data_IF_478990210341
#
_entry.id   IF_478990210341
#
_cell.length_a   1.000
_cell.length_b   1.000
_cell.length_c   1.000
_cell.angle_alpha   90.00
_cell.angle_beta   90.00
_cell.angle_gamma   90.00
#
_symmetry.space_group_name_H-M   'P 1'
#
loop_
_entity.id
_entity.type
_entity.pdbx_description
1 polymer ?
#
# COMPACT_ATOMS: atom_id res chain seq x y z
N UNK A 1 79.43 26.84 18.05
CA UNK A 1 78.16 26.42 17.02
C UNK A 1 77.36 25.19 17.27
N UNK A 2 76.14 26.23 17.49
CA UNK A 2 75.03 25.07 17.37
C UNK A 2 74.61 23.90 18.10
N UNK A 3 73.38 23.77 18.91
CA UNK A 3 72.75 22.79 19.56
C UNK A 3 71.99 21.88 18.28
N UNK A 4 71.92 20.84 18.43
CA UNK A 4 70.76 19.85 18.25
C UNK A 4 70.44 18.43 18.97
N UNK A 5 69.99 17.87 19.35
CA UNK A 5 68.55 17.82 20.79
C UNK A 5 68.62 16.21 19.28
N UNK A 6 68.98 15.42 20.39
CA UNK A 6 67.87 14.52 21.00
C UNK A 6 67.07 12.84 20.65
N UNK A 7 66.57 11.94 21.23
CA UNK A 7 66.90 10.69 20.27
C UNK A 7 65.10 10.00 20.49
N UNK A 8 65.31 9.11 19.43
CA UNK A 8 63.86 7.31 19.90
C UNK A 8 62.43 7.98 19.15
N UNK A 9 62.10 6.88 18.82
CA UNK A 9 60.94 7.05 18.61
C UNK A 9 60.28 7.40 16.94
N UNK A 10 59.93 5.50 16.53
CA UNK A 10 58.92 5.71 15.77
C UNK A 10 58.98 4.22 15.24
N UNK A 11 59.44 2.91 16.04
CA UNK A 11 59.20 1.94 15.63
C UNK A 11 57.80 0.80 16.52
N UNK A 12 56.50 1.80 16.02
CA UNK A 12 55.04 1.27 16.85
C UNK A 12 54.12 1.77 15.72
N UNK A 13 54.42 1.80 14.61
CA UNK A 13 53.18 1.78 13.82
C UNK A 13 53.16 1.31 12.84
N UNK A 14 53.13 -0.14 13.20
CA UNK A 14 52.80 -1.14 11.73
C UNK A 14 51.43 -2.23 12.84
N UNK A 15 50.90 -1.69 13.98
CA UNK A 15 50.09 -2.38 14.84
C UNK A 15 48.67 -1.38 14.88
N UNK A 16 48.74 -0.30 14.53
CA UNK A 16 47.45 1.30 14.90
C UNK A 16 45.94 0.75 13.09
N UNK A 17 46.27 -0.68 12.27
CA UNK A 17 45.37 -0.76 11.45
C UNK A 17 44.51 -2.25 11.68
N UNK A 18 44.23 -2.16 13.06
CA UNK A 18 43.03 -3.35 13.52
C UNK A 18 42.18 -2.41 14.37
N UNK A 19 41.64 -1.24 13.74
CA UNK A 19 40.64 -0.32 14.49
C UNK A 19 39.88 0.22 13.99
N UNK A 20 38.86 -0.14 12.84
CA UNK A 20 37.56 -0.01 12.56
C UNK A 20 36.93 -0.39 11.84
N UNK A 21 36.36 -1.70 11.94
CA UNK A 21 35.79 -2.94 11.50
C UNK A 21 34.45 -1.78 12.72
N UNK A 22 33.75 -1.00 11.24
CA UNK A 22 32.55 -0.53 11.58
C UNK A 22 31.80 -1.85 11.55
N UNK A 23 30.88 -2.03 12.53
CA UNK A 23 30.42 -3.29 12.58
C UNK A 23 28.69 -2.13 11.60
N UNK A 24 28.91 -2.75 10.36
CA UNK A 24 27.48 -2.32 10.01
C UNK A 24 26.71 -2.25 10.90
N UNK A 25 26.23 -0.94 11.43
CA UNK A 25 24.99 -0.73 11.46
C UNK A 25 23.93 -1.22 10.32
N UNK A 26 23.86 -2.45 9.83
CA UNK A 26 22.73 -2.46 9.36
C UNK A 26 21.90 -1.96 9.86
N UNK A 27 21.12 -0.70 8.51
CA UNK A 27 19.85 0.00 8.78
C UNK A 27 19.01 -0.88 10.01
N UNK A 28 18.98 -0.45 10.91
CA UNK A 28 18.36 -1.43 11.88
C UNK A 28 16.83 -0.64 11.64
N UNK A 29 16.37 0.30 11.74
CA UNK A 29 15.33 0.39 11.23
C UNK A 29 14.91 0.37 10.05
N UNK A 30 15.23 0.09 8.69
CA UNK A 30 15.27 -0.55 7.51
C UNK A 30 14.88 -1.86 7.42
N UNK A 31 15.77 -3.15 8.64
CA UNK A 31 15.37 -3.53 8.90
C UNK A 31 14.17 -4.40 9.61
N UNK A 32 13.95 -3.81 10.96
CA UNK A 32 12.71 -3.66 11.29
C UNK A 32 11.49 -3.13 10.43
N UNK A 33 11.78 -2.44 9.47
CA UNK A 33 10.80 -2.27 8.86
C UNK A 33 10.38 -3.45 8.06
N UNK A 34 11.48 -3.95 7.32
CA UNK A 34 11.06 -4.89 5.89
C UNK A 34 10.62 -6.06 7.35
N UNK A 35 10.91 -6.69 8.33
CA UNK A 35 10.76 -7.37 9.20
C UNK A 35 9.25 -7.24 9.48
N UNK A 36 8.71 -6.00 10.08
CA UNK A 36 7.25 -5.70 10.51
C UNK A 36 6.30 -5.98 9.30
N UNK A 37 6.92 -5.35 8.07
CA UNK A 37 5.94 -5.62 6.95
C UNK A 37 5.83 -6.93 6.31
N UNK A 38 6.99 -7.81 6.37
CA UNK A 38 6.54 -9.40 6.35
C UNK A 38 5.65 -10.13 7.50
N UNK A 39 5.64 -9.47 8.63
CA UNK A 39 4.67 -9.89 9.89
C UNK A 39 3.30 -9.29 9.13
N UNK A 40 3.14 -8.20 8.64
CA UNK A 40 2.07 -8.22 8.62
C UNK A 40 1.33 -8.81 6.84
N UNK A 41 2.33 -8.88 6.11
CA UNK A 41 2.23 -9.75 4.90
C UNK A 41 1.91 -10.95 5.15
N UNK A 42 2.47 -12.14 6.32
CA UNK A 42 2.30 -13.11 6.73
C UNK A 42 1.34 -13.34 7.36
N UNK A 43 1.23 -12.95 9.05
CA UNK A 43 0.10 -13.28 9.51
C UNK A 43 -0.64 -12.44 9.67
N UNK A 44 -1.41 -12.47 8.98
CA UNK A 44 -2.95 -11.01 8.91
C UNK A 44 -3.85 -11.37 10.12
N UNK A 45 -4.03 -12.44 10.72
CA UNK A 45 -4.71 -12.76 11.38
C UNK A 45 -4.12 -12.11 13.45
N UNK A 46 -2.63 -11.60 12.38
CA UNK A 46 -2.27 -11.40 14.24
C UNK A 46 -2.19 -9.81 13.76
N UNK A 47 -1.61 -9.41 12.35
CA UNK A 47 -0.93 -7.76 11.91
C UNK A 47 -2.10 -7.65 10.64
N UNK A 48 -3.00 -7.72 11.50
CA UNK A 48 -4.64 -7.64 10.04
C UNK A 48 -4.46 -5.90 9.13
N UNK A 49 -3.50 -4.86 9.94
CA UNK A 49 -3.64 -3.39 8.80
C UNK A 49 -2.25 -2.96 8.90
N UNK A 50 -1.93 -2.98 8.22
CA UNK A 50 -0.79 -1.90 8.06
C UNK A 50 -0.65 -0.62 9.18
N UNK A 51 0.25 -0.70 9.66
CA UNK A 51 1.15 0.59 10.94
C UNK A 51 2.11 1.20 10.44
N UNK A 52 2.34 2.36 11.15
CA UNK A 52 3.49 3.17 11.02
C UNK A 52 4.68 2.61 11.63
N UNK A 53 5.53 2.77 11.55
CA UNK A 53 6.65 2.20 12.72
C UNK A 53 6.69 3.40 13.20
N UNK A 54 6.57 3.51 14.83
CA UNK A 54 6.68 3.62 16.07
C UNK A 54 8.25 3.91 16.17
N UNK A 55 8.94 4.78 16.76
CA UNK A 55 10.18 4.86 17.80
C UNK A 55 10.41 5.31 19.05
N UNK A 56 10.63 4.63 20.12
CA UNK A 56 10.70 5.00 21.48
C UNK A 56 11.75 4.20 21.98
N UNK A 57 12.56 5.19 22.69
CA UNK A 57 14.13 4.06 22.72
C UNK A 57 13.53 3.16 24.08
N UNK A 58 14.14 1.73 24.05
CA UNK A 58 15.14 1.16 22.79
C UNK A 58 14.13 0.49 21.53
N UNK A 59 12.74 0.47 21.21
CA UNK A 59 12.55 0.44 20.52
C UNK A 59 12.02 0.35 19.53
N UNK A 60 11.89 0.03 18.19
CA UNK A 60 11.31 0.12 16.94
C UNK A 60 9.74 -0.69 17.03
N UNK A 61 8.55 -0.50 16.77
CA UNK A 61 7.39 -0.99 17.01
C UNK A 61 6.19 -0.25 16.28
N UNK A 62 5.43 -1.51 15.70
CA UNK A 62 3.78 -0.93 16.09
C UNK A 62 2.84 -1.28 16.45
N UNK A 63 1.73 -0.73 16.84
CA UNK A 63 1.12 -0.89 17.74
C UNK A 63 -0.58 -1.10 16.89
N UNK A 64 -1.01 -2.57 16.59
CA UNK A 64 -2.39 -2.64 15.86
C UNK A 64 -4.00 -2.95 16.89
N UNK A 65 -4.15 -1.39 16.67
CA UNK A 65 -5.38 -1.18 17.82
C UNK A 65 -6.40 -2.77 17.77
N UNK A 66 -6.82 -3.07 16.54
CA UNK A 66 -7.88 -3.78 16.20
C UNK A 66 -7.93 -5.27 17.18
N UNK A 67 -6.44 -5.40 17.35
CA UNK A 67 -5.83 -6.33 17.90
C UNK A 67 -5.39 -6.63 19.32
N UNK A 68 -5.26 -5.29 20.00
CA UNK A 68 -4.60 -5.25 20.91
C UNK A 68 -3.09 -5.60 20.78
N UNK A 69 -2.46 -5.64 19.66
CA UNK A 69 -0.80 -6.47 19.70
C UNK A 69 0.41 -5.38 19.49
N UNK A 70 0.97 -5.21 19.59
CA UNK A 70 2.39 -4.60 19.39
C UNK A 70 3.03 -5.88 18.98
N UNK A 71 4.08 -5.47 17.61
CA UNK A 71 5.53 -5.70 17.48
C UNK A 71 5.98 -4.85 17.31
N UNK A 72 7.47 -5.07 17.34
CA UNK A 72 8.79 -4.47 17.45
C UNK A 72 10.34 -5.36 17.71
N UNK A 73 10.86 -4.62 16.93
CA UNK A 73 12.49 -4.81 17.62
C UNK A 73 12.90 -3.78 18.67
N UNK A 74 13.75 -4.52 19.49
CA UNK A 74 14.64 -3.71 20.67
C UNK A 74 16.04 -3.79 20.22
N UNK A 75 16.70 -2.14 19.95
CA UNK A 75 17.63 -1.76 19.03
C UNK A 75 19.19 -1.71 20.44
N UNK A 76 18.35 -2.88 21.28
CA UNK A 76 19.70 -2.76 22.58
C UNK A 76 19.94 -4.07 22.71
N UNK A 77 19.38 -5.28 21.74
CA UNK A 77 19.74 -6.25 22.14
C UNK A 77 19.27 -7.25 20.49
N UNK A 78 18.75 -6.28 19.50
CA UNK A 78 18.64 -6.71 18.42
C UNK A 78 17.46 -7.87 18.20
N UNK A 79 16.43 -8.04 19.38
CA UNK A 79 15.63 -8.94 19.78
C UNK A 79 14.37 -8.28 18.96
N UNK A 80 13.36 -9.59 18.37
CA UNK A 80 12.00 -8.88 17.56
C UNK A 80 11.47 -9.70 18.91
N UNK A 81 10.18 -9.24 19.08
CA UNK A 81 9.34 -9.03 20.15
C UNK A 81 7.52 -9.16 19.92
N UNK A 82 7.09 -9.16 20.62
CA UNK A 82 4.97 -9.12 20.75
C UNK A 82 4.90 -9.38 21.55
N UNK A 83 3.86 -8.40 22.34
CA UNK A 83 3.35 -8.03 23.29
C UNK A 83 1.75 -7.91 22.87
N UNK A 84 1.09 -8.32 23.90
CA UNK A 84 -0.75 -8.14 23.73
C UNK A 84 -1.47 -9.47 22.85
N UNK A 85 -2.59 -9.54 23.07
CA UNK A 85 -3.56 -10.37 22.26
C UNK A 85 -2.88 -12.20 22.69
N UNK A 86 -2.84 -12.96 21.86
CA UNK A 86 -2.47 -14.60 22.72
C UNK A 86 -0.83 -14.79 23.41
N UNK A 87 -0.24 -13.08 23.76
CA UNK A 87 1.16 -13.50 23.80
C UNK A 87 1.12 -12.68 25.99
N UNK A 88 -0.21 -11.77 25.64
CA UNK A 88 -0.48 -11.60 27.34
C UNK A 88 -0.40 -9.89 27.27
N UNK A 89 0.76 -10.02 28.51
CA UNK A 89 0.59 -8.28 28.85
C UNK A 89 2.61 -8.42 29.10
N UNK A 90 2.90 -9.13 28.68
CA UNK A 90 4.54 -9.07 29.01
C UNK A 90 5.14 -9.37 27.42
N UNK A 91 6.54 -8.30 27.36
CA UNK A 91 6.59 -8.61 25.78
C UNK A 91 7.15 -10.37 25.93
N UNK A 92 7.18 -11.12 24.54
CA UNK A 92 7.18 -11.99 24.23
C UNK A 92 8.58 -12.74 23.25
N UNK A 93 9.85 -12.86 23.64
CA UNK A 93 10.84 -12.57 22.37
C UNK A 93 10.10 -14.31 21.25
N UNK A 94 10.69 -13.37 20.25
CA UNK A 94 9.86 -14.11 19.13
C UNK A 94 11.21 -15.09 18.27
N UNK A 95 12.23 -14.16 18.12
CA UNK A 95 13.99 -14.39 17.47
C UNK A 95 14.71 -13.46 17.34
N UNK A 96 15.88 -13.19 17.11
CA UNK A 96 17.15 -11.78 16.63
C UNK A 96 16.61 -11.46 15.38
N UNK A 97 16.60 -9.96 15.09
CA UNK A 97 16.59 -9.86 13.45
C UNK A 97 16.94 -9.88 12.14
N UNK A 98 18.86 -10.30 13.00
CA UNK A 98 18.88 -11.50 11.64
C UNK A 98 18.30 -12.77 11.50
N UNK A 99 18.44 -13.30 12.21
CA UNK A 99 17.79 -15.04 12.04
C UNK A 99 16.59 -14.16 11.21
N UNK A 100 15.50 -13.85 11.38
CA UNK A 100 14.20 -13.44 11.35
C UNK A 100 14.38 -12.72 9.65
N UNK A 101 15.18 -12.11 9.43
CA UNK A 101 15.59 -11.16 7.91
C UNK A 101 15.92 -12.67 6.96
N UNK A 102 17.20 -13.64 7.79
CA UNK A 102 17.14 -14.58 6.73
C UNK A 102 16.43 -15.53 6.70
N UNK A 103 15.61 -16.18 7.46
CA UNK A 103 13.86 -16.67 7.32
C UNK A 103 12.97 -16.11 6.41
N UNK A 104 13.13 -14.36 6.16
CA UNK A 104 12.23 -14.02 5.34
C UNK A 104 12.84 -13.74 3.65
N UNK A 105 14.05 -13.91 3.53
CA UNK A 105 14.58 -14.26 2.43
C UNK A 105 15.03 -15.73 1.62
N UNK A 106 15.10 -16.93 2.72
CA UNK A 106 14.94 -18.25 2.47
C UNK A 106 13.40 -18.15 2.17
N UNK A 107 12.29 -18.03 2.78
CA UNK A 107 10.87 -18.39 2.51
C UNK A 107 10.21 -17.83 1.20
N UNK A 108 10.64 -16.94 0.67
CA UNK A 108 10.40 -15.52 -0.38
C UNK A 108 9.40 -15.13 0.50
N UNK A 109 9.50 -14.72 1.32
CA UNK A 109 8.57 -13.97 2.28
C UNK A 109 8.62 -12.49 1.55
N UNK A 110 7.15 -11.54 1.54
CA UNK A 110 7.33 -9.95 1.28
C UNK A 110 7.32 -9.17 2.63
N UNK A 111 8.54 -8.61 2.67
CA UNK A 111 9.48 -7.65 3.50
C UNK A 111 8.84 -6.31 3.07
N UNK A 112 8.01 -6.07 2.12
CA UNK A 112 7.54 -4.69 1.37
C UNK A 112 6.43 -4.01 2.30
N UNK A 113 6.37 -2.73 2.20
CA UNK A 113 5.19 -2.02 2.79
C UNK A 113 4.29 -2.31 2.23
N UNK A 114 2.89 -2.78 2.70
CA UNK A 114 1.58 -3.20 2.18
C UNK A 114 1.18 -1.71 1.30
N UNK A 115 1.33 -1.85 0.27
CA UNK A 115 0.94 -0.79 -0.57
C UNK A 115 -0.52 -0.04 -0.88
N UNK A 116 -1.32 -1.22 -0.72
CA UNK A 116 -2.68 -0.97 -0.44
C UNK A 116 -3.23 -1.68 1.21
N UNK A 117 -4.29 -0.46 1.94
CA UNK A 117 -4.75 -0.88 2.81
C UNK A 117 -5.59 -2.23 2.34
N UNK A 118 -5.52 -3.85 2.90
CA UNK A 118 -5.93 -4.97 2.84
C UNK A 118 -7.14 -5.25 4.16
N UNK A 119 -7.23 -4.48 4.89
CA UNK A 119 -8.01 -4.98 6.25
C UNK A 119 -9.39 -5.33 5.90
N UNK A 120 -9.79 -4.60 4.81
CA UNK A 120 -11.28 -5.10 4.61
C UNK A 120 -11.52 -5.57 2.84
N UNK A 121 -10.48 -6.15 2.65
CA UNK A 121 -10.63 -6.70 1.18
C UNK A 121 -11.92 -7.67 1.29
N UNK A 122 -13.44 -7.54 -0.08
CA UNK A 122 -14.40 -8.20 -0.36
C UNK A 122 -13.84 -9.85 -0.68
N UNK A 123 -14.55 -10.92 -0.40
CA UNK A 123 -14.28 -12.26 -0.47
C UNK A 123 -14.13 -12.30 -1.93
N UNK A 124 -13.28 -13.33 -2.38
CA UNK A 124 -12.41 -13.72 -3.70
C UNK A 124 -11.52 -12.48 -4.33
N UNK A 125 -11.28 -11.10 -3.71
CA UNK A 125 -10.12 -10.72 -4.66
C UNK A 125 -9.00 -11.08 -3.56
N UNK A 126 -7.70 -11.01 -4.25
CA UNK A 126 -6.30 -11.40 -3.96
C UNK A 126 -5.40 -10.62 -4.61
N UNK A 127 -4.64 -9.91 -3.64
CA UNK A 127 -3.57 -9.56 -3.88
C UNK A 127 -2.42 -9.95 -3.41
N UNK A 128 -1.62 -9.46 -4.63
CA UNK A 128 -0.01 -9.87 -4.21
C UNK A 128 0.69 -8.48 -4.57
N UNK A 129 1.93 -8.53 -3.65
CA UNK A 129 2.99 -7.38 -4.16
C UNK A 129 4.71 -8.21 -4.42
N UNK A 130 4.87 -7.58 -5.14
CA UNK A 130 6.88 -7.98 -5.48
C UNK A 130 7.15 -6.30 -5.27
N UNK A 131 7.84 -5.95 -4.21
CA UNK A 131 8.40 -5.06 -4.51
C UNK A 131 7.25 -3.51 -4.70
N UNK A 132 7.59 -2.56 -5.23
CA UNK A 132 6.67 -1.55 -6.00
C UNK A 132 5.51 -1.83 -6.75
N UNK A 133 5.38 -3.25 -7.28
CA UNK A 133 4.56 -3.92 -7.73
C UNK A 133 3.18 -4.66 -7.31
N UNK A 134 1.96 -3.82 -7.04
CA UNK A 134 0.81 -4.85 -6.39
C UNK A 134 0.01 -5.32 -7.98
N UNK A 135 -0.31 -6.88 -7.33
CA UNK A 135 -1.37 -7.40 -8.13
C UNK A 135 -2.59 -7.79 -7.86
N UNK A 136 -3.81 -7.24 -8.21
CA UNK A 136 -5.34 -7.46 -7.29
C UNK A 136 -5.86 -7.86 -8.34
N UNK A 137 -6.50 -9.33 -8.35
CA UNK A 137 -7.05 -10.12 -9.12
C UNK A 137 -8.23 -10.94 -8.34
N UNK A 138 -9.20 -11.54 -8.94
CA UNK A 138 -10.56 -12.15 -8.65
C UNK A 138 -10.16 -13.59 -9.45
N UNK A 139 -8.50 -13.89 -9.72
CA UNK A 139 -8.72 -15.30 -10.03
C UNK A 139 -9.39 -15.59 -11.23
N UNK A 140 -9.93 -14.54 -12.36
CA UNK A 140 -10.75 -14.78 -13.53
C UNK A 140 -12.64 -15.68 -12.90
N UNK A 141 -12.73 -15.32 -11.61
CA UNK A 141 -14.00 -15.40 -11.17
C UNK A 141 -15.20 -13.66 -11.24
N UNK A 142 -15.80 -13.71 -11.42
CA UNK A 142 -16.41 -12.76 -10.92
C UNK A 142 -17.20 -12.68 -9.86
N UNK A 143 -16.92 -11.60 -8.73
CA UNK A 143 -16.93 -11.67 -7.18
C UNK A 143 -18.14 -10.77 -7.57
N UNK A 144 -19.27 -10.25 -6.67
CA UNK A 144 -20.45 -9.62 -5.83
C UNK A 144 -19.70 -8.07 -5.97
N UNK A 145 -20.24 -7.56 -6.17
CA UNK A 145 -20.03 -6.41 -6.56
C UNK A 145 -19.89 -5.49 -4.82
N UNK A 146 -18.46 -5.45 -4.63
CA UNK A 146 -18.21 -4.88 -3.22
C UNK A 146 -18.38 -3.18 -2.74
N UNK A 147 -18.99 -3.20 -1.69
CA UNK A 147 -19.10 -1.96 -1.45
C UNK A 147 -18.04 -0.63 -1.41
N UNK A 148 -17.14 -1.03 -1.49
CA UNK A 148 -15.73 -0.47 -1.40
C UNK A 148 -14.99 -1.04 -2.79
N UNK A 149 -15.10 0.28 -3.74
CA UNK A 149 -14.44 -0.26 -4.96
C UNK A 149 -12.80 0.47 -4.94
N UNK A 150 -12.75 1.16 -3.71
CA UNK A 150 -11.01 1.44 -3.49
C UNK A 150 -10.30 0.21 -3.43
N UNK A 151 -9.82 -0.89 -4.79
CA UNK A 151 -8.69 -1.62 -5.11
C UNK A 151 -7.26 -1.27 -4.41
N UNK A 152 -7.21 -0.22 -3.88
CA UNK A 152 -5.97 0.28 -3.13
C UNK A 152 -6.16 1.31 -2.06
N UNK A 153 -6.65 1.56 -1.21
CA UNK A 153 -6.59 2.70 -0.72
C UNK A 153 -5.08 2.91 -0.29
N UNK A 154 -4.81 3.96 0.30
CA UNK A 154 -3.30 4.26 0.99
C UNK A 154 -3.36 4.28 2.38
N UNK A 155 -2.64 3.80 3.12
CA UNK A 155 -2.32 3.01 4.39
C UNK A 155 -2.86 4.43 4.74
N UNK A 156 -3.53 4.79 5.97
CA UNK A 156 -3.57 6.15 6.86
C UNK A 156 -2.65 6.20 7.59
N UNK A 157 -2.32 7.60 7.73
CA UNK A 157 -0.81 7.83 7.98
C UNK A 157 -1.03 8.73 9.60
N UNK A 158 -0.16 8.16 10.50
CA UNK A 158 -0.48 9.35 11.69
C UNK A 158 -0.07 10.54 12.07
N UNK A 159 0.80 10.93 11.03
CA UNK A 159 1.44 11.77 11.13
C UNK A 159 1.53 12.80 9.64
N UNK A 160 1.17 13.63 9.42
CA UNK A 160 1.34 14.51 8.21
C UNK A 160 2.91 14.21 7.66
N UNK A 161 2.83 13.59 6.74
CA UNK A 161 3.99 13.36 5.84
C UNK A 161 4.42 14.33 4.79
N UNK A 162 3.62 15.34 4.22
CA UNK A 162 3.69 16.09 3.76
C UNK A 162 4.26 15.86 2.14
N UNK A 163 3.85 14.47 1.77
CA UNK A 163 3.96 13.81 0.12
C UNK A 163 2.61 14.10 -0.82
N UNK A 164 3.11 14.64 -1.33
CA UNK A 164 1.78 14.27 -2.65
C UNK A 164 1.88 13.90 -3.68
N UNK A 165 1.08 12.59 -3.97
CA UNK A 165 1.49 11.41 -5.26
C UNK A 165 0.01 11.49 -5.72
N UNK A 166 0.37 11.56 -7.13
CA UNK A 166 -0.93 11.88 -8.18
C UNK A 166 -0.71 10.30 -8.63
N UNK A 167 -1.87 9.73 -8.69
CA UNK A 167 -2.25 8.01 -9.28
C UNK A 167 -3.34 8.68 -10.51
N UNK A 168 -2.21 7.81 -11.91
CA UNK A 168 -2.97 7.57 -12.98
C UNK A 168 -3.28 6.19 -13.09
N UNK A 169 -4.64 5.72 -13.01
CA UNK A 169 -5.03 4.78 -14.35
C UNK A 169 -5.24 4.97 -15.75
N UNK A 170 -4.09 3.94 -16.17
CA UNK A 170 -4.28 3.58 -17.32
C UNK A 170 -4.93 2.05 -17.87
N UNK A 171 -6.22 2.08 -18.55
CA UNK A 171 -6.34 1.02 -18.96
C UNK A 171 -7.50 0.70 -20.03
N UNK A 172 -7.85 -0.24 -20.30
CA UNK A 172 -9.07 -0.35 -21.64
C UNK A 172 -10.24 -0.25 -21.08
N UNK A 173 -10.86 0.29 -21.37
CA UNK A 173 -12.70 0.12 -21.57
C UNK A 173 -13.14 -1.11 -20.78
N UNK A 174 -14.19 -0.50 -19.52
CA UNK A 174 -14.10 -2.58 -18.89
C UNK A 174 -15.51 -3.23 -20.19
N UNK A 175 -15.10 -4.54 -20.10
CA UNK A 175 -15.68 -5.59 -20.60
C UNK A 175 -16.76 -5.61 -19.92
N UNK A 176 -18.20 -5.33 -20.60
CA UNK A 176 -19.54 -5.15 -19.33
C UNK A 176 -20.64 -6.49 -20.59
N UNK A 177 -21.08 -7.37 -19.92
CA UNK A 177 -21.58 -8.06 -20.47
C UNK A 177 -22.95 -8.03 -19.72
N UNK A 178 -24.01 -9.15 -20.82
CA UNK A 178 -25.80 -8.77 -19.81
C UNK A 178 -26.10 -8.31 -20.11
N UNK A 179 -25.94 -7.07 -20.44
CA UNK A 179 -26.72 -5.54 -20.85
C UNK A 179 -26.57 -5.02 -22.05
N UNK A 180 -27.46 -4.79 -23.15
CA UNK A 180 -27.23 -4.65 -24.63
C UNK A 180 -28.29 -3.66 -25.05
N UNK A 181 -28.00 -2.27 -25.23
CA UNK A 181 -28.85 -1.50 -25.94
C UNK A 181 -28.68 -0.73 -27.47
N UNK A 182 -29.71 -1.58 -28.21
CA UNK A 182 -29.92 -0.82 -29.73
C UNK A 182 -31.00 -0.22 -29.78
N UNK A 183 -31.10 1.07 -29.68
CA UNK A 183 -31.91 1.88 -30.28
C UNK A 183 -31.16 2.31 -31.76
N UNK A 184 -31.80 2.83 -32.61
CA UNK A 184 -31.30 3.12 -33.94
C UNK A 184 -31.30 4.34 -33.73
N UNK A 185 -29.97 4.54 -34.19
CA UNK A 185 -29.42 6.48 -34.25
C UNK A 185 -28.92 6.76 -33.14
N UNK A 186 -28.57 6.18 -32.11
CA UNK A 186 -28.06 6.48 -30.83
C UNK A 186 -27.01 6.02 -30.12
N UNK A 187 -25.86 6.34 -29.87
CA UNK A 187 -24.62 5.29 -29.58
C UNK A 187 -24.72 4.97 -28.13
N UNK A 188 -24.58 3.76 -28.22
CA UNK A 188 -24.64 3.02 -26.88
C UNK A 188 -24.04 3.58 -25.51
N UNK A 189 -25.08 3.79 -24.63
CA UNK A 189 -24.26 4.65 -23.47
C UNK A 189 -23.35 4.12 -22.63
N UNK A 190 -23.42 2.36 -22.60
CA UNK A 190 -22.62 1.57 -22.02
C UNK A 190 -21.24 1.89 -22.34
N UNK A 191 -21.28 1.83 -23.68
CA UNK A 191 -19.76 2.64 -24.04
C UNK A 191 -19.25 3.41 -23.69
N UNK A 192 -19.89 4.99 -23.76
CA UNK A 192 -19.64 6.12 -23.20
C UNK A 192 -19.07 5.94 -21.30
N UNK A 193 -20.32 5.13 -21.15
CA UNK A 193 -19.40 4.83 -19.57
C UNK A 193 -17.69 3.80 -19.34
N UNK A 194 -17.79 3.07 -20.16
CA UNK A 194 -16.68 2.14 -20.43
C UNK A 194 -15.52 3.48 -20.64
N UNK A 195 -15.25 4.52 -21.35
CA UNK A 195 -14.39 4.95 -21.75
C UNK A 195 -13.51 6.11 -20.53
N UNK A 196 -15.21 6.57 -19.55
CA UNK A 196 -14.68 6.91 -18.76
C UNK A 196 -13.63 6.53 -17.94
N UNK A 197 -13.88 5.45 -17.20
CA UNK A 197 -12.72 4.30 -16.54
C UNK A 197 -11.46 4.26 -17.09
N UNK A 198 -11.31 4.60 -18.18
CA UNK A 198 -9.47 4.25 -18.95
C UNK A 198 -8.73 5.26 -18.60
N UNK A 199 -9.13 6.63 -18.14
CA UNK A 199 -8.26 7.75 -17.37
C UNK A 199 -8.21 8.40 -16.37
N UNK A 200 -8.75 7.55 -15.21
CA UNK A 200 -8.91 8.37 -14.12
C UNK A 200 -7.69 8.56 -13.44
N UNK A 201 -7.66 9.72 -12.40
CA UNK A 201 -6.48 10.25 -12.30
C UNK A 201 -6.85 10.97 -10.38
N UNK A 202 -6.28 10.44 -9.58
CA UNK A 202 -6.46 11.02 -8.23
C UNK A 202 -5.13 10.77 -7.12
N UNK A 203 -5.20 11.93 -6.47
CA UNK A 203 -4.22 12.80 -5.92
C UNK A 203 -4.23 12.24 -4.46
N UNK A 204 -3.35 11.67 -3.49
CA UNK A 204 -2.73 11.50 -2.40
C UNK A 204 -2.09 12.61 -1.44
N UNK A 205 -2.97 13.32 -0.64
CA UNK A 205 -1.69 13.97 0.10
C UNK A 205 -1.54 13.75 1.43
N UNK A 206 -0.39 13.90 2.07
CA UNK A 206 -0.16 13.11 3.48
C UNK A 206 0.24 11.46 2.91
N UNK A 207 0.67 11.34 1.67
CA UNK A 207 0.99 10.21 1.11
C UNK A 207 2.12 9.61 1.77
N UNK A 208 2.33 7.79 2.05
CA UNK A 208 3.17 7.07 2.71
C UNK A 208 4.46 7.41 1.75
N UNK A 209 5.57 7.59 1.98
CA UNK A 209 6.88 7.78 0.78
C UNK A 209 7.08 6.54 -0.11
N UNK A 210 7.02 5.54 0.60
CA UNK A 210 6.94 4.00 0.07
C UNK A 210 6.15 4.18 -1.25
N UNK A 211 5.27 4.68 -1.69
CA UNK A 211 4.05 5.22 -2.65
C UNK A 211 4.06 5.81 -3.49
N UNK A 212 5.78 6.13 -3.40
CA UNK A 212 6.17 7.27 -5.01
C UNK A 212 6.39 6.86 -6.00
N UNK A 213 6.31 5.48 -6.19
CA UNK A 213 6.71 4.88 -7.67
C UNK A 213 6.18 3.50 -7.37
N UNK A 214 4.95 3.54 -7.07
CA UNK A 214 3.56 2.40 -6.90
C UNK A 214 3.33 2.04 -8.25
N UNK A 215 3.24 0.73 -8.83
CA UNK A 215 1.99 -0.01 -9.85
C UNK A 215 0.84 -0.79 -9.70
N UNK A 216 0.49 -0.81 -9.59
CA UNK A 216 -1.17 -1.32 -9.18
C UNK A 216 -1.22 -1.66 -10.51
N UNK A 217 -1.22 -3.27 -10.92
CA UNK A 217 -1.95 -3.76 -11.96
C UNK A 217 -3.46 -4.85 -10.95
N UNK A 218 -4.43 -4.14 -12.12
CA UNK A 218 -5.65 -4.97 -11.52
C UNK A 218 -6.45 -5.76 -12.73
N UNK A 219 -6.78 -6.77 -12.73
CA UNK A 219 -7.33 -8.23 -13.05
C UNK A 219 -8.72 -8.62 -12.69
N UNK A 220 -9.68 -8.06 -12.27
CA UNK A 220 -11.11 -8.22 -11.54
C UNK A 220 -12.19 -8.15 -12.44
N UNK A 221 -13.40 -9.05 -12.06
CA UNK A 221 -14.29 -9.02 -12.38
C UNK A 221 -15.42 -9.15 -11.12
N UNK A 222 -16.22 -7.98 -11.35
CA UNK A 222 -17.68 -7.91 -10.75
C UNK A 222 -18.98 -8.47 -11.17
N UNK A 223 -19.63 -8.98 -10.62
CA UNK A 223 -21.19 -9.56 -10.66
C UNK A 223 -21.93 -8.38 -10.20
N UNK A 224 -22.87 -7.98 -11.09
CA UNK A 224 -23.24 -6.19 -11.11
C UNK A 224 -24.55 -7.22 -10.76
N UNK A 225 -25.22 -7.90 -10.64
CA UNK A 225 -26.26 -8.91 -11.72
C UNK A 225 -27.52 -8.13 -10.59
N UNK A 226 -27.53 -8.30 -8.79
CA UNK A 226 -28.04 -7.72 -7.98
C UNK A 226 -28.07 -6.59 -8.28
N UNK A 227 -27.47 -5.63 -8.46
CA UNK A 227 -27.49 -4.10 -8.32
C UNK A 227 -28.72 -3.54 -9.28
N UNK A 228 -28.92 -4.51 -10.46
CA UNK A 228 -29.31 -4.11 -11.31
C UNK A 228 -31.12 -4.59 -11.04
N UNK A 229 -31.18 -5.94 -10.86
CA UNK A 229 -32.32 -6.78 -10.25
C UNK A 229 -33.40 -5.43 -9.51
N UNK A 230 -34.16 -5.60 -10.69
CA UNK A 230 -35.76 -4.41 -10.49
C UNK A 230 -35.35 -2.94 -10.99
N UNK A 231 -34.08 -3.02 -11.32
CA UNK A 231 -34.43 -1.06 -12.00
C UNK A 231 -34.56 -1.19 -12.87
N UNK A 232 -34.34 -2.23 -14.08
CA UNK A 232 -34.75 -1.95 -15.38
C UNK A 232 -36.01 -2.38 -15.75
N UNK A 233 -37.19 -1.67 -15.64
CA UNK A 233 -38.65 -2.22 -16.16
C UNK A 233 -38.28 -2.37 -17.62
N UNK A 234 -39.52 -2.70 -18.70
CA UNK A 234 -39.31 -2.92 -19.92
C UNK A 234 -38.85 -1.66 -20.67
N UNK A 235 -37.94 -1.26 -20.53
CA UNK A 235 -36.86 0.02 -21.56
C UNK A 235 -36.73 -1.04 -23.45
N UNK A 236 -37.71 0.40 -23.67
CA UNK A 236 -37.31 0.02 -25.80
C UNK A 236 -35.96 -0.19 -25.94
N UNK A 237 -35.49 -1.06 -26.55
CA UNK A 237 -34.49 -1.51 -27.25
C UNK A 237 -33.47 -1.67 -26.20
N UNK A 238 -33.64 -2.09 -25.13
CA UNK A 238 -32.63 -2.80 -24.19
C UNK A 238 -33.07 -4.49 -24.03
N UNK A 239 -32.14 -5.03 -23.76
CA UNK A 239 -31.90 -6.49 -23.51
C UNK A 239 -31.18 -6.91 -22.08
N UNK A 240 -31.63 -7.15 -21.41
CA UNK A 240 -30.81 -7.98 -20.02
C UNK A 240 -30.84 -9.18 -20.55
N UNK A 241 -29.64 -10.58 -19.99
CA UNK A 241 -29.39 -11.21 -20.06
C UNK A 241 -28.58 -11.92 -18.71
N UNK A 242 -29.16 -12.01 -17.85
CA UNK A 242 -27.87 -12.28 -16.57
C UNK A 242 -26.89 -13.52 -17.23
N UNK A 243 -26.23 -13.31 -16.12
CA UNK A 243 -25.52 -12.50 -15.63
C UNK A 243 -24.71 -11.07 -16.02
N UNK A 244 -25.46 -10.12 -14.80
CA UNK A 244 -24.50 -9.23 -15.54
C UNK A 244 -23.68 -8.35 -15.00
N UNK A 245 -21.71 -8.78 -15.62
CA UNK A 245 -21.01 -9.00 -15.53
C UNK A 245 -19.86 -7.37 -15.80
N UNK A 246 -19.08 -7.30 -15.35
CA UNK A 246 -18.28 -6.16 -15.44
C UNK A 246 -16.44 -6.81 -15.27
N UNK A 247 -15.77 -7.00 -16.18
CA UNK A 247 -14.19 -6.97 -16.04
C UNK A 247 -13.52 -5.88 -16.42
N UNK A 248 -12.83 -5.58 -15.69
CA UNK A 248 -11.85 -4.26 -15.76
C UNK A 248 -10.18 -4.94 -16.02
N UNK A 249 -9.64 -4.33 -16.43
CA UNK A 249 -8.22 -4.36 -17.03
C UNK A 249 -7.63 -3.18 -16.55
N UNK A 250 -6.60 -2.69 -15.61
CA UNK A 250 -6.20 -1.69 -15.53
C UNK A 250 -4.55 -1.74 -14.90
N UNK A 251 -3.75 -0.92 -14.98
CA UNK A 251 -2.92 -0.61 -14.68
C UNK A 251 -2.68 0.87 -14.08
N UNK A 252 -2.56 1.35 -12.84
CA UNK A 252 -2.49 2.45 -12.09
C UNK A 252 -1.27 2.62 -11.50
N UNK A 253 -0.51 3.54 -11.76
CA UNK A 253 1.10 4.45 -11.24
C UNK A 253 1.10 5.40 -10.51
N UNK A 254 1.84 5.66 -9.62
CA UNK A 254 1.61 6.55 -8.68
C UNK A 254 3.38 7.46 -9.16
N UNK A 255 3.36 8.61 -9.01
CA UNK A 255 3.86 10.06 -8.76
C UNK A 255 3.89 10.96 -7.71
N UNK A 256 5.21 11.21 -7.24
CA UNK A 256 5.33 12.35 -6.58
C UNK A 256 5.07 14.24 -7.31
N UNK A 257 4.07 14.73 -6.62
CA UNK A 257 3.71 16.14 -7.32
C UNK A 257 4.19 17.23 -6.18
N UNK A 258 3.94 18.36 -6.27
CA UNK A 258 4.50 19.36 -5.10
C UNK A 258 3.02 19.66 -4.70
N UNK A 259 1.82 19.83 -5.39
CA UNK A 259 0.80 20.17 -5.00
C UNK A 259 -0.42 19.33 -5.99
N UNK A 260 -1.11 18.98 -5.20
CA UNK A 260 -2.58 17.70 -5.70
C UNK A 260 -3.30 18.81 -6.11
N UNK A 261 -3.49 19.95 -5.85
CA UNK A 261 -4.45 20.82 -6.16
C UNK A 261 -4.48 21.57 -7.56
N UNK A 262 -2.96 21.86 -7.45
CA UNK A 262 -2.48 22.02 -8.91
C UNK A 262 -2.52 20.85 -10.12
N UNK A 263 -2.94 20.16 -9.38
CA UNK A 263 -2.81 18.52 -10.64
C UNK A 263 -4.31 18.55 -11.32
N UNK A 264 -4.22 17.55 -12.48
CA UNK A 264 -5.70 17.34 -13.42
C UNK A 264 -5.90 16.22 -12.56
N UNK A 265 -6.07 15.94 -11.58
CA UNK A 265 -6.76 14.49 -10.86
C UNK A 265 -7.66 15.32 -10.80
N UNK A 266 -8.92 14.08 -10.51
CA UNK A 266 -10.72 14.05 -10.77
C UNK A 266 -11.04 14.13 -9.33
N UNK A 267 -10.30 13.84 -8.45
CA UNK A 267 -10.54 13.65 -6.67
C UNK A 267 -9.07 13.83 -6.22
N UNK A 268 -9.23 13.93 -5.25
CA UNK A 268 -8.09 14.71 -3.97
C UNK A 268 -8.14 13.68 -2.45
N UNK A 269 -7.60 12.82 -1.94
CA UNK A 269 -7.83 12.35 -0.44
C UNK A 269 -6.41 12.69 0.56
N UNK A 270 -6.28 12.94 1.80
CA UNK A 270 -5.62 12.99 2.43
C UNK A 270 -5.69 11.91 3.20
N UNK A 271 -4.29 11.31 3.45
CA UNK A 271 -4.14 10.12 3.83
C UNK A 271 -4.05 10.16 5.91
N UNK A 272 -3.93 11.61 5.85
CA UNK A 272 -3.53 11.80 7.29
C UNK A 272 -4.90 12.48 8.19
N UNK A 273 -5.83 13.03 6.77
CA UNK A 273 -6.87 14.06 8.05
C UNK A 273 -8.41 12.89 7.43
N UNK A 274 -8.26 12.13 6.97
CA UNK A 274 -9.71 11.32 5.46
C UNK A 274 -10.25 12.40 5.22
N UNK A 275 -9.86 13.67 4.93
CA UNK A 275 -10.68 14.59 4.30
C UNK A 275 -10.73 14.41 2.76
N UNK A 276 -11.40 14.56 1.23
CA UNK A 276 -11.73 14.09 0.12
C UNK A 276 -12.51 15.20 -0.47
N UNK A 277 -11.84 15.60 -1.66
CA UNK A 277 -12.52 16.39 -2.57
C UNK A 277 -12.48 16.09 -3.73
N UNK A 278 -13.55 16.57 -4.33
CA UNK A 278 -13.78 16.12 -5.97
C UNK A 278 -13.94 17.43 -6.63
N UNK A 279 -13.35 17.32 -7.96
CA UNK A 279 -13.52 18.50 -8.83
C UNK A 279 -14.70 18.54 -9.48
N UNK A 280 -15.23 18.91 -9.25
CA UNK A 280 -16.67 19.89 -9.81
C UNK A 280 -16.43 21.12 -10.43
N UNK A 281 -16.46 21.10 -12.07
CA UNK A 281 -16.88 22.54 -12.79
C UNK A 281 -15.57 23.61 -12.06
N UNK A 282 -14.24 22.46 -12.52
CA UNK A 282 -12.82 23.22 -12.39
C UNK A 282 -12.33 23.53 -11.31
N UNK A 283 -13.26 23.17 -10.08
CA UNK A 283 -13.10 23.65 -8.43
C UNK A 283 -13.06 22.48 -7.83
N UNK A 284 -11.96 22.23 -6.63
CA UNK A 284 -12.21 21.03 -5.97
C UNK A 284 -13.41 21.90 -4.43
N UNK A 285 -14.28 20.39 -4.93
CA UNK A 285 -15.55 20.60 -3.04
C UNK A 285 -14.75 19.71 -2.85
N UNK A 286 -14.37 19.67 -1.21
CA UNK A 286 -14.85 18.88 0.08
C UNK A 286 -16.09 18.27 0.29
N UNK A 287 -15.99 16.91 0.19
CA UNK A 287 -17.04 15.99 0.04
C UNK A 287 -17.17 15.77 1.09
N UNK A 288 -16.53 15.64 2.53
CA UNK A 288 -16.63 14.77 3.83
C UNK A 288 -16.09 16.13 4.91
N UNK A 289 -16.25 15.69 6.01
CA UNK A 289 -15.65 16.67 7.24
C UNK A 289 -15.11 15.50 7.79
#
# INVERSE_FOLDING_TARGET
MKQCMKPFILSACSLALLGSTHFASADTAGDAETLLNWAENTYRKFFPSHQATQSIEPWLFRHYPEVGIYAGVNKTDNGVYVLGGPWGNNPTFIDNLPNMLNHIANSGGNGSIPACNTANIPDGLFYTQSGNVVNVTTNGQCIPLPTNSNLCEPPRQAVATGISLLTTSNGTPPDIKGITMSIPGIPNPFQSLASDFSNIKHCTINAPAENANLIINSDVCYDMTSAFEGQFGSIPGMTITPPITMAIKNTVTSQTVADCFATDASSISDAFTNEVWVKQNGSFIKVNN
#
